data_IF_758749368139
#
_entry.id   IF_758749368139
#
_cell.length_a   1.000
_cell.length_b   1.000
_cell.length_c   1.000
_cell.angle_alpha   90.00
_cell.angle_beta   90.00
_cell.angle_gamma   90.00
#
_symmetry.space_group_name_H-M   'P 1'
#
loop_
_entity.id
_entity.type
_entity.pdbx_description
1 polymer ?
#
# COMPACT_ATOMS: atom_id res chain seq x y z
N UNK A 1 -4.88 -13.00 58.24
CA UNK A 1 -5.46 -11.55 57.83
C UNK A 1 -3.98 -10.61 57.88
N UNK A 2 -3.69 -10.08 56.71
CA UNK A 2 -2.55 -9.33 55.81
C UNK A 2 -2.88 -8.61 54.80
N UNK A 3 -2.20 -7.30 54.98
CA UNK A 3 -2.96 -6.23 54.87
C UNK A 3 -2.20 -5.84 53.60
N UNK A 4 -3.01 -4.79 52.51
CA UNK A 4 -2.07 -5.08 51.23
C UNK A 4 -1.47 -3.11 51.31
N UNK A 5 -0.06 -3.10 51.35
CA UNK A 5 -0.05 -1.81 51.44
C UNK A 5 -0.12 -1.23 50.27
N UNK A 6 -0.97 0.08 49.69
CA UNK A 6 -0.95 1.04 49.29
C UNK A 6 0.41 1.84 48.72
N UNK A 7 0.74 1.40 47.31
CA UNK A 7 1.44 2.33 46.24
C UNK A 7 1.21 3.77 46.29
N UNK A 8 1.63 4.59 46.97
CA UNK A 8 1.46 5.93 46.65
C UNK A 8 1.99 7.05 45.33
N UNK A 9 1.48 7.70 44.56
CA UNK A 9 1.60 8.58 43.36
C UNK A 9 3.15 8.88 42.96
N UNK A 10 3.86 8.80 44.11
CA UNK A 10 5.13 9.37 44.21
C UNK A 10 6.58 7.92 43.52
N UNK A 11 6.12 7.08 43.63
CA UNK A 11 7.28 5.58 42.92
C UNK A 11 7.12 5.63 41.54
N UNK A 12 5.91 6.08 40.94
CA UNK A 12 5.92 5.94 39.15
C UNK A 12 7.25 6.49 38.35
N UNK A 13 8.15 7.67 38.93
CA UNK A 13 8.94 8.01 38.03
C UNK A 13 9.73 7.99 38.16
N UNK A 14 10.58 6.56 38.59
CA UNK A 14 11.73 6.00 38.21
C UNK A 14 12.15 5.40 37.90
N UNK A 15 11.17 5.20 36.73
CA UNK A 15 11.14 3.77 35.32
C UNK A 15 11.45 4.62 33.91
N UNK A 16 11.90 5.72 33.65
CA UNK A 16 11.63 6.30 32.16
C UNK A 16 12.48 6.58 32.14
N UNK A 17 13.65 5.96 32.11
CA UNK A 17 15.12 6.81 31.97
C UNK A 17 15.75 5.92 30.64
N UNK A 18 16.35 6.04 29.30
CA UNK A 18 16.93 5.39 28.39
C UNK A 18 15.95 5.04 27.18
N UNK A 19 15.52 5.84 26.24
CA UNK A 19 15.65 6.01 24.71
C UNK A 19 14.88 6.97 24.34
N UNK A 20 15.19 8.44 24.96
CA UNK A 20 15.06 9.21 24.14
C UNK A 20 15.67 9.92 23.00
N UNK A 21 17.07 9.10 22.80
CA UNK A 21 18.50 9.65 21.77
C UNK A 21 18.53 9.03 20.52
N UNK A 22 17.45 8.15 20.28
CA UNK A 22 17.17 7.48 18.92
C UNK A 22 16.45 8.14 17.57
N UNK A 23 15.45 9.19 17.99
CA UNK A 23 14.15 9.72 17.55
C UNK A 23 14.50 10.81 16.55
N UNK A 24 15.54 11.48 16.97
CA UNK A 24 16.02 13.06 16.46
C UNK A 24 16.64 12.87 15.16
N UNK A 25 17.59 11.68 15.39
CA UNK A 25 18.29 11.17 13.67
C UNK A 25 17.61 10.71 12.60
N UNK A 26 16.83 9.81 12.51
CA UNK A 26 15.96 9.39 11.79
C UNK A 26 14.58 10.22 11.27
N UNK A 27 14.29 10.93 11.50
CA UNK A 27 13.25 12.07 11.32
C UNK A 27 14.27 13.22 10.59
N UNK A 28 15.50 13.27 10.80
CA UNK A 28 16.02 14.80 9.67
C UNK A 28 16.44 13.90 8.80
N UNK A 29 16.86 12.82 8.65
CA UNK A 29 16.98 11.80 6.83
C UNK A 29 16.06 11.74 6.30
N UNK A 30 14.99 11.41 6.52
CA UNK A 30 13.67 11.41 5.83
C UNK A 30 13.00 12.44 5.16
N UNK A 31 13.47 13.73 5.94
CA UNK A 31 13.01 15.24 5.93
C UNK A 31 14.28 15.66 4.50
N UNK A 32 15.80 15.35 5.16
CA UNK A 32 16.57 15.54 4.30
C UNK A 32 16.36 14.43 2.88
N UNK A 33 16.27 13.55 2.97
CA UNK A 33 15.95 12.57 1.25
C UNK A 33 14.85 13.19 1.05
N UNK A 34 13.67 13.43 0.98
CA UNK A 34 12.87 14.26 0.94
C UNK A 34 12.63 15.32 0.36
N UNK A 35 13.25 16.20 0.78
CA UNK A 35 14.09 17.85 -0.24
C UNK A 35 15.23 17.29 -0.99
N UNK A 36 15.54 16.44 -1.42
CA UNK A 36 16.65 15.70 -1.90
C UNK A 36 16.52 14.63 -3.08
N UNK A 37 15.36 14.97 -3.25
CA UNK A 37 15.15 13.24 -4.09
C UNK A 37 15.49 14.58 -5.51
N UNK A 38 16.33 13.75 -6.58
CA UNK A 38 16.25 13.99 -7.33
C UNK A 38 14.47 14.50 -8.37
N UNK A 39 14.12 15.53 -8.41
CA UNK A 39 13.01 15.45 -9.27
C UNK A 39 13.67 15.43 -10.93
N UNK A 40 13.68 14.01 -10.95
CA UNK A 40 13.95 13.40 -12.28
C UNK A 40 13.52 14.28 -13.36
N UNK A 41 13.73 14.98 -14.19
CA UNK A 41 13.08 16.00 -14.93
C UNK A 41 12.21 14.95 -16.03
N UNK A 42 11.56 14.50 -15.96
CA UNK A 42 10.26 13.58 -16.63
C UNK A 42 9.83 13.92 -18.31
N UNK A 43 11.10 14.07 -19.11
CA UNK A 43 10.93 14.05 -20.34
C UNK A 43 11.88 13.35 -21.45
N UNK A 44 12.16 12.42 -20.33
CA UNK A 44 13.21 11.61 -20.85
C UNK A 44 12.48 10.10 -20.60
N UNK A 45 12.25 9.37 -20.81
CA UNK A 45 11.49 8.20 -22.22
C UNK A 45 11.03 7.55 -21.80
N UNK A 46 9.84 7.86 -22.67
CA UNK A 46 8.88 7.08 -23.70
C UNK A 46 9.73 6.19 -24.27
N UNK A 47 10.68 5.14 -23.54
CA UNK A 47 11.36 4.24 -24.42
C UNK A 47 12.10 3.25 -23.94
N UNK A 48 11.19 2.50 -23.61
CA UNK A 48 11.59 0.80 -23.64
C UNK A 48 10.16 -0.12 -22.78
N UNK A 49 9.26 -0.26 -24.38
CA UNK A 49 8.14 -1.10 -24.21
C UNK A 49 6.88 0.13 -24.24
N UNK A 50 6.12 -0.23 -24.92
CA UNK A 50 4.77 0.60 -25.08
C UNK A 50 3.26 0.70 -24.17
N UNK A 51 4.18 0.66 -22.79
CA UNK A 51 3.01 0.70 -21.45
C UNK A 51 2.78 2.12 -20.98
N UNK A 52 1.60 2.00 -20.59
CA UNK A 52 0.56 2.86 -20.16
C UNK A 52 1.32 3.92 -18.66
N UNK A 53 2.07 2.67 -17.91
CA UNK A 53 2.39 2.98 -16.23
C UNK A 53 3.71 3.77 -16.31
N UNK A 54 3.89 4.38 -15.27
CA UNK A 54 5.24 5.13 -14.94
C UNK A 54 6.27 4.20 -14.38
N UNK A 55 7.73 5.08 -14.15
CA UNK A 55 8.59 4.08 -13.98
C UNK A 55 9.21 5.04 -13.15
N UNK A 56 8.29 5.65 -11.72
CA UNK A 56 8.85 6.45 -10.87
C UNK A 56 9.22 5.79 -9.65
N UNK A 57 10.11 6.22 -8.53
CA UNK A 57 10.65 5.47 -7.61
C UNK A 57 9.58 5.46 -6.31
N UNK A 58 9.58 4.70 -6.01
CA UNK A 58 8.64 4.06 -4.24
C UNK A 58 9.92 3.75 -3.52
N UNK A 59 8.82 3.42 -2.06
CA UNK A 59 9.37 3.00 -1.06
C UNK A 59 8.34 1.92 -0.62
N UNK A 60 9.04 0.72 -0.06
CA UNK A 60 8.01 -0.65 0.55
C UNK A 60 8.34 0.18 2.19
N UNK A 61 6.78 -0.39 2.97
CA UNK A 61 6.93 -0.27 3.99
C UNK A 61 8.24 -0.93 4.80
N UNK A 62 9.04 -1.74 4.19
CA UNK A 62 10.52 -2.33 4.74
C UNK A 62 10.94 -0.97 4.58
N UNK A 63 10.77 -0.04 3.97
CA UNK A 63 12.29 1.09 3.31
C UNK A 63 12.94 0.18 2.13
N UNK A 64 12.41 -0.14 1.47
CA UNK A 64 12.84 -0.76 0.10
C UNK A 64 12.52 0.39 -1.03
N UNK A 65 13.65 0.80 -1.79
CA UNK A 65 13.32 1.63 -2.95
C UNK A 65 13.16 0.69 -3.83
N UNK A 66 11.74 0.99 -4.87
CA UNK A 66 11.64 0.44 -5.90
C UNK A 66 11.09 1.25 -7.40
N UNK A 67 11.26 0.54 -8.14
CA UNK A 67 10.50 1.12 -9.18
C UNK A 67 8.99 0.76 -9.99
N UNK A 68 8.23 1.34 -10.44
CA UNK A 68 6.61 1.25 -10.40
C UNK A 68 6.32 0.39 -10.96
N UNK A 69 7.23 0.40 -12.77
CA UNK A 69 6.51 -0.76 -13.30
C UNK A 69 7.79 -1.51 -13.49
N UNK A 70 8.85 -1.31 -13.34
CA UNK A 70 9.72 -2.46 -13.50
C UNK A 70 9.75 -3.50 -12.25
N UNK A 71 9.68 -3.06 -11.30
CA UNK A 71 9.85 -4.27 -9.84
C UNK A 71 8.31 -4.23 -9.45
N UNK A 72 7.62 -3.93 -9.82
CA UNK A 72 6.31 -3.94 -9.11
C UNK A 72 4.92 -4.45 -10.31
N UNK A 73 4.75 -4.42 -11.88
CA UNK A 73 4.20 -4.32 -12.79
C UNK A 73 4.38 -5.23 -13.69
N UNK A 74 5.73 -4.94 -14.26
CA UNK A 74 6.60 -5.81 -15.46
C UNK A 74 6.21 -7.14 -15.17
N UNK A 75 5.51 -7.96 -15.86
CA UNK A 75 4.92 -9.22 -16.43
C UNK A 75 4.71 -9.94 -15.09
N UNK A 76 3.86 -9.32 -14.07
CA UNK A 76 2.77 -9.76 -13.49
C UNK A 76 1.52 -9.61 -13.12
N UNK A 77 0.69 -10.48 -12.10
CA UNK A 77 -0.81 -10.00 -11.65
C UNK A 77 -0.40 -9.66 -10.45
N UNK A 78 -1.14 -8.65 -10.65
CA UNK A 78 -1.19 -7.64 -9.84
C UNK A 78 -2.24 -7.19 -9.23
N UNK A 79 -2.50 -7.05 -7.93
CA UNK A 79 -4.04 -6.15 -7.73
C UNK A 79 -3.55 -5.29 -6.75
N UNK A 80 -3.76 -4.03 -6.87
CA UNK A 80 -3.84 -2.52 -6.00
C UNK A 80 -4.57 -1.92 -5.91
N UNK A 81 -4.32 -1.08 -4.61
CA UNK A 81 -5.33 -0.58 -3.84
C UNK A 81 -5.05 1.20 -3.41
N UNK A 82 -5.57 2.05 -3.34
CA UNK A 82 -5.64 2.98 -2.64
C UNK A 82 -5.99 3.23 -1.43
N UNK A 83 -5.13 3.69 -0.24
CA UNK A 83 -5.10 3.66 1.43
C UNK A 83 -4.72 5.06 2.08
N UNK A 84 -5.21 5.23 2.85
CA UNK A 84 -3.84 5.97 4.37
C UNK A 84 -4.32 5.62 5.19
N UNK A 85 -3.21 5.59 6.08
CA UNK A 85 -3.22 4.77 7.60
C UNK A 85 -3.88 5.27 8.49
N UNK A 86 -4.27 6.75 8.34
CA UNK A 86 -5.44 7.10 9.06
C UNK A 86 -6.98 7.65 9.02
N UNK A 87 -7.12 6.72 8.09
CA UNK A 87 -8.28 6.83 7.29
C UNK A 87 -9.18 6.11 8.84
N UNK A 88 -10.39 6.55 9.34
CA UNK A 88 -11.42 6.13 10.70
C UNK A 88 -12.37 5.23 9.47
N UNK A 89 -12.81 5.27 8.46
CA UNK A 89 -13.85 5.05 7.19
C UNK A 89 -13.62 3.74 6.51
N UNK A 90 -14.01 3.88 5.20
CA UNK A 90 -13.93 2.74 4.30
C UNK A 90 -12.92 1.67 4.09
N UNK A 91 -11.39 2.52 4.49
CA UNK A 91 -10.34 1.82 3.90
C UNK A 91 -10.19 0.13 5.31
N UNK A 92 -10.06 0.55 6.74
CA UNK A 92 -10.25 -0.64 7.74
C UNK A 92 -11.15 -1.79 6.86
N UNK A 93 -12.23 -1.76 6.45
CA UNK A 93 -13.51 -2.87 5.86
C UNK A 93 -12.69 -3.13 4.39
N UNK A 94 -12.09 -2.12 3.83
CA UNK A 94 -11.30 -2.74 2.05
C UNK A 94 -10.48 -3.73 2.37
N UNK A 95 -9.53 -3.23 3.59
CA UNK A 95 -8.46 -4.03 4.14
C UNK A 95 -9.22 -5.48 4.73
N UNK A 96 -9.71 -5.44 5.41
CA UNK A 96 -10.48 -6.75 6.15
C UNK A 96 -10.61 -7.88 4.62
N UNK A 97 -11.29 -7.04 3.91
CA UNK A 97 -11.37 -8.09 2.75
C UNK A 97 -10.40 -8.31 1.99
N UNK A 98 -9.67 -7.53 1.73
CA UNK A 98 -8.24 -8.16 1.16
C UNK A 98 -7.56 -9.14 1.89
N UNK A 99 -7.47 -8.67 3.06
CA UNK A 99 -6.99 -9.51 4.29
C UNK A 99 -7.44 -11.41 3.79
N UNK A 100 -9.28 -11.62 3.65
CA UNK A 100 -9.52 -12.68 3.07
C UNK A 100 -8.87 -12.73 1.62
N UNK A 101 -9.15 -12.09 0.96
CA UNK A 101 -8.65 -12.52 -0.33
C UNK A 101 -7.39 -12.78 -0.32
N UNK A 102 -6.05 -12.24 0.29
CA UNK A 102 -4.75 -13.01 0.81
C UNK A 102 -4.83 -14.26 1.20
N UNK A 103 -5.46 -14.60 1.97
CA UNK A 103 -6.19 -15.76 2.62
C UNK A 103 -6.11 -17.08 1.50
N UNK A 104 -6.75 -16.73 1.10
CA UNK A 104 -7.51 -17.42 -0.37
C UNK A 104 -6.54 -17.65 -1.26
N UNK A 105 -5.79 -16.71 -1.74
CA UNK A 105 -4.72 -16.81 -2.33
C UNK A 105 -3.21 -18.03 -1.78
N UNK A 106 -3.35 -17.66 -0.28
CA UNK A 106 -1.98 -18.48 0.05
C UNK A 106 -0.95 -18.23 -0.30
N UNK A 107 -0.09 -19.39 -0.69
CA UNK A 107 1.36 -19.07 -0.98
C UNK A 107 1.50 -18.38 -2.46
N UNK A 108 0.11 -18.17 -3.26
CA UNK A 108 0.42 -17.62 -4.17
C UNK A 108 0.83 -16.47 -4.01
N UNK A 109 0.26 -15.37 -3.15
CA UNK A 109 0.72 -13.70 -2.78
C UNK A 109 2.34 -13.91 -2.91
N UNK A 110 2.96 -12.81 -3.80
CA UNK A 110 4.28 -12.96 -3.65
C UNK A 110 4.92 -13.61 -4.96
N UNK A 111 4.09 -14.46 -5.12
CA UNK A 111 4.44 -15.17 -6.05
C UNK A 111 4.04 -15.76 -7.66
N UNK A 112 2.62 -15.78 -7.61
CA UNK A 112 1.79 -15.94 -9.02
C UNK A 112 1.29 -14.56 -9.01
N UNK A 113 0.56 -14.02 -7.70
CA UNK A 113 -0.56 -12.76 -7.48
C UNK A 113 0.01 -11.60 -6.35
N UNK A 114 0.66 -10.75 -7.13
CA UNK A 114 1.15 -9.32 -6.03
C UNK A 114 0.23 -8.55 -5.71
N UNK A 115 0.23 -8.33 -4.84
CA UNK A 115 -0.53 -7.23 -4.05
C UNK A 115 -0.08 -6.29 -3.47
N UNK A 116 -0.61 -4.92 -3.44
CA UNK A 116 -0.13 -3.45 -3.36
C UNK A 116 -1.11 -2.86 -2.80
N UNK A 117 -0.64 -1.88 -1.95
CA UNK A 117 -1.74 -1.18 -1.08
C UNK A 117 -0.81 0.35 -1.62
N UNK A 118 -0.80 1.63 -1.82
CA UNK A 118 -0.25 2.49 -2.22
C UNK A 118 -0.91 3.58 -1.45
N UNK A 119 -0.25 4.53 -0.64
CA UNK A 119 -0.76 5.95 0.00
C UNK A 119 -1.31 6.70 -0.73
N UNK A 120 -2.20 7.50 -0.82
CA UNK A 120 -2.68 8.74 -1.01
C UNK A 120 -1.80 9.93 0.08
N UNK A 121 -1.65 9.76 1.56
CA UNK A 121 -1.07 10.76 2.00
C UNK A 121 0.18 10.39 1.97
N UNK A 122 1.63 10.44 1.04
CA UNK A 122 3.01 10.35 1.80
C UNK A 122 3.25 10.85 1.77
N UNK A 123 2.98 12.51 2.35
CA UNK A 123 3.61 13.02 3.19
C UNK A 123 3.63 13.05 5.30
N UNK A 124 2.39 11.92 5.05
CA UNK A 124 2.25 11.48 6.44
C UNK A 124 2.56 9.52 6.59
N UNK A 125 2.60 9.12 5.67
CA UNK A 125 2.36 8.03 5.54
C UNK A 125 4.01 7.20 5.34
N UNK A 126 4.62 7.47 6.22
CA UNK A 126 6.19 7.04 5.86
C UNK A 126 6.23 5.64 5.55
N UNK A 127 7.47 5.12 5.48
CA UNK A 127 7.66 3.66 5.22
C UNK A 127 6.95 2.99 7.15
N UNK A 128 7.21 3.14 8.05
CA UNK A 128 7.16 2.91 9.83
C UNK A 128 5.79 3.27 9.43
N UNK A 129 5.30 3.97 9.35
CA UNK A 129 3.60 4.52 9.60
C UNK A 129 2.65 3.06 8.55
N UNK A 130 3.66 2.59 7.59
CA UNK A 130 2.81 1.72 6.73
C UNK A 130 2.62 0.57 6.71
N UNK A 131 4.35 0.00 7.71
CA UNK A 131 4.50 -0.92 8.49
C UNK A 131 3.75 -0.82 9.53
N UNK A 132 3.33 -0.41 10.49
CA UNK A 132 2.56 -0.26 11.37
C UNK A 132 1.13 -0.73 11.62
N UNK A 133 0.45 -0.04 10.07
CA UNK A 133 -1.00 -0.39 9.62
C UNK A 133 -1.03 -1.39 9.17
N UNK A 134 -0.10 -2.33 8.46
CA UNK A 134 -0.02 -3.50 8.17
C UNK A 134 -0.33 -4.57 8.78
N UNK A 135 0.92 -4.50 9.94
CA UNK A 135 0.75 -4.77 11.77
C UNK A 135 -0.42 -5.02 12.31
N UNK A 136 -1.10 -3.69 11.96
CA UNK A 136 -2.39 -4.16 13.12
C UNK A 136 -3.16 -4.53 12.38
N UNK A 137 -3.11 -5.09 11.14
CA UNK A 137 -4.39 -5.43 10.50
C UNK A 137 -4.07 -6.94 10.44
N UNK A 138 -3.12 -6.99 10.40
CA UNK A 138 -2.60 -8.60 10.11
C UNK A 138 -1.95 -9.46 8.94
N UNK A 139 -1.43 -8.38 8.38
CA UNK A 139 -1.74 -8.40 6.57
C UNK A 139 0.15 -9.48 6.52
N UNK A 140 -0.18 -10.45 6.15
CA UNK A 140 1.06 -10.83 5.52
C UNK A 140 2.37 -10.00 4.86
N UNK A 141 3.66 -10.40 4.90
CA UNK A 141 4.63 -10.15 4.62
C UNK A 141 4.59 -10.07 2.78
N UNK A 142 3.97 -10.84 1.94
CA UNK A 142 3.54 -11.55 0.66
C UNK A 142 3.59 -9.93 0.28
N UNK A 143 2.47 -8.79 0.70
CA UNK A 143 1.36 -7.62 0.67
C UNK A 143 2.40 -6.63 0.84
N UNK A 144 2.87 -6.01 -0.37
CA UNK A 144 3.74 -4.41 0.42
C UNK A 144 2.75 -2.74 -0.06
N UNK A 145 2.63 -2.24 1.42
CA UNK A 145 2.42 -1.15 1.31
C UNK A 145 3.74 -0.33 0.55
N UNK A 146 2.54 0.80 0.18
CA UNK A 146 3.78 1.86 -0.64
C UNK A 146 4.09 3.16 -0.54
N UNK A 147 4.56 3.93 -0.36
CA UNK A 147 4.39 5.86 -0.65
C UNK A 147 5.69 6.10 -1.19
N UNK A 148 5.82 7.65 -1.36
CA UNK A 148 7.05 8.12 -2.41
C UNK A 148 6.72 9.65 -2.51
N UNK A 149 7.42 10.12 -3.46
CA UNK A 149 7.12 11.48 -3.41
C UNK A 149 5.45 12.08 -3.98
N UNK A 150 5.15 13.08 -3.56
CA UNK A 150 3.90 13.71 -3.84
C UNK A 150 3.42 13.59 -5.30
N UNK A 151 3.97 13.91 -5.77
CA UNK A 151 4.30 13.93 -7.04
C UNK A 151 3.74 12.69 -8.14
N UNK A 152 4.90 11.45 -7.57
CA UNK A 152 5.12 10.57 -8.10
C UNK A 152 3.96 9.50 -8.02
N UNK A 153 3.39 9.22 -6.48
CA UNK A 153 1.93 9.19 -5.96
C UNK A 153 0.94 9.39 -6.89
N UNK A 154 0.72 11.04 -7.31
CA UNK A 154 -0.26 11.15 -8.07
C UNK A 154 -0.58 10.83 -9.22
N UNK A 155 0.89 10.98 -9.71
CA UNK A 155 1.01 10.69 -11.16
C UNK A 155 0.63 8.94 -11.13
N UNK A 156 1.09 7.97 -10.64
CA UNK A 156 0.83 6.76 -10.37
C UNK A 156 -1.11 6.50 -10.18
N UNK A 157 -1.34 7.04 -9.31
CA UNK A 157 -2.91 7.45 -9.06
C UNK A 157 -3.76 7.17 -10.34
N UNK A 158 -3.50 8.74 -11.01
CA UNK A 158 -3.63 8.74 -12.20
C UNK A 158 -4.01 7.61 -13.32
N UNK A 159 -2.69 7.13 -13.58
CA UNK A 159 -1.76 6.27 -14.39
C UNK A 159 -2.69 4.48 -13.91
N UNK A 160 -3.39 4.25 -12.84
CA UNK A 160 -4.26 3.24 -12.60
C UNK A 160 -5.27 3.56 -12.57
N UNK A 161 -6.01 5.06 -12.88
CA UNK A 161 -7.13 5.30 -13.37
C UNK A 161 -7.83 5.36 -11.72
N UNK A 162 -7.49 6.04 -11.05
CA UNK A 162 -7.98 6.06 -9.71
C UNK A 162 -8.10 7.60 -9.15
N UNK A 163 -8.65 7.98 -10.09
CA UNK A 163 -9.33 9.50 -10.21
C UNK A 163 -10.74 10.48 -10.47
N UNK A 164 -11.22 10.73 -9.91
CA UNK A 164 -11.95 11.31 -10.45
C UNK A 164 -11.89 12.14 -11.83
N UNK A 165 -12.94 12.68 -12.57
CA UNK A 165 -12.49 13.48 -13.41
C UNK A 165 -12.86 15.00 -13.33
N UNK A 166 -13.92 15.46 -12.22
CA UNK A 166 -13.81 16.60 -11.55
C UNK A 166 -13.03 16.96 -10.52
N UNK A 167 -12.14 17.82 -10.68
CA UNK A 167 -10.78 17.99 -9.94
C UNK A 167 -11.34 18.51 -8.56
N UNK A 168 -12.72 19.38 -8.35
CA UNK A 168 -13.00 19.27 -6.86
C UNK A 168 -13.30 18.28 -6.56
N UNK A 169 -14.07 17.25 -7.06
CA UNK A 169 -13.87 15.66 -6.25
C UNK A 169 -12.76 15.32 -6.11
N UNK A 170 -12.26 15.22 -6.73
CA UNK A 170 -10.71 14.03 -6.84
C UNK A 170 -9.68 14.98 -5.98
N UNK A 171 -9.48 16.60 -5.58
CA UNK A 171 -8.52 16.89 -4.71
C UNK A 171 -9.16 16.63 -3.51
N UNK A 172 -10.34 16.12 -2.77
CA UNK A 172 -10.87 15.64 -1.43
C UNK A 172 -9.97 13.89 -1.51
N UNK A 173 -9.13 13.99 -0.89
CA UNK A 173 -8.52 12.91 -0.77
C UNK A 173 -9.24 11.58 -0.23
N UNK A 174 -10.22 12.21 0.46
CA UNK A 174 -11.57 11.08 1.46
C UNK A 174 -12.17 10.40 0.25
N UNK A 175 -11.98 11.41 -0.68
CA UNK A 175 -12.88 11.01 -2.42
C UNK A 175 -12.01 9.71 -2.85
N UNK A 176 -11.98 9.24 -3.09
CA UNK A 176 -11.32 7.76 -3.72
C UNK A 176 -12.11 6.88 -3.79
N UNK A 177 -11.33 6.26 -5.27
CA UNK A 177 -12.93 5.11 -6.03
C UNK A 177 -13.48 4.19 -5.43
N UNK A 178 -12.55 3.46 -4.17
CA UNK A 178 -13.27 2.77 -3.08
C UNK A 178 -12.24 1.47 -4.33
N UNK A 179 -11.89 1.34 -5.02
CA UNK A 179 -11.58 -0.04 -6.17
C UNK A 179 -10.11 -0.60 -6.34
N UNK A 180 -9.98 -1.84 -6.13
CA UNK A 180 -8.70 -2.54 -6.42
C UNK A 180 -8.60 -2.58 -8.07
N UNK A 181 -7.43 -1.83 -9.08
CA UNK A 181 -7.40 -2.31 -9.83
C UNK A 181 -6.89 -3.93 -10.15
N UNK A 182 -6.87 -4.71 -10.75
CA UNK A 182 -6.33 -5.78 -11.16
C UNK A 182 -5.58 -5.83 -12.04
N UNK A 183 -4.79 -6.25 -13.00
CA UNK A 183 -3.96 -6.35 -13.92
C UNK A 183 -3.27 -7.65 -14.08
N UNK A 184 -2.85 -8.19 -15.38
CA UNK A 184 -2.31 -8.61 -16.21
C UNK A 184 -1.06 -8.08 -16.47
N UNK A 185 0.22 -8.18 -16.61
CA UNK A 185 0.97 -6.87 -17.65
C UNK A 185 1.73 -8.24 -18.62
N UNK A 186 2.20 -9.42 -18.35
CA UNK A 186 2.08 -9.80 -19.79
C UNK A 186 0.94 -10.25 -20.83
N UNK A 187 -0.05 -10.46 -20.51
CA UNK A 187 -1.48 -10.35 -21.28
C UNK A 187 -2.02 -8.62 -22.02
N UNK A 188 -0.96 -8.11 -21.43
CA UNK A 188 -1.77 -6.57 -21.23
C UNK A 188 -3.41 -6.45 -20.89
N UNK A 189 -4.11 -7.20 -20.09
CA UNK A 189 -5.67 -7.39 -19.51
C UNK A 189 -5.62 -7.19 -18.15
N UNK A 190 -6.50 -5.80 -18.01
CA UNK A 190 -6.73 -5.49 -16.55
C UNK A 190 -8.29 -4.72 -16.72
N UNK A 191 -8.43 -5.17 -15.10
CA UNK A 191 -9.87 -5.02 -14.86
C UNK A 191 -10.14 -4.15 -13.61
N UNK A 192 -11.35 -3.91 -12.77
CA UNK A 192 -11.14 -3.50 -11.33
C UNK A 192 -12.80 -4.22 -10.56
N UNK A 193 -12.07 -4.19 -9.00
CA UNK A 193 -13.16 -4.49 -8.61
C UNK A 193 -13.72 -3.77 -7.48
N UNK A 194 -15.09 -3.05 -6.73
CA UNK A 194 -14.92 -2.15 -5.99
C UNK A 194 -14.36 -3.06 -4.24
N UNK A 195 -13.53 -2.43 -3.30
CA UNK A 195 -12.78 -3.13 -2.32
C UNK A 195 -13.75 -3.55 -1.41
N UNK A 196 -15.03 -3.15 -1.17
CA UNK A 196 -15.73 -3.09 -0.35
C UNK A 196 -16.81 -4.53 -0.74
N UNK A 197 -16.73 -4.96 -2.36
CA UNK A 197 -17.40 -6.69 -2.50
C UNK A 197 -16.99 -7.34 -1.69
N UNK A 198 -17.66 -8.39 -1.76
CA UNK A 198 -17.38 -9.98 -1.30
C UNK A 198 -16.04 -10.41 -1.86
N UNK A 199 -15.30 -11.16 -0.25
CA UNK A 199 -13.82 -11.09 -1.02
C UNK A 199 -13.66 -12.62 -2.35
N UNK A 200 -14.89 -13.37 -2.57
CA UNK A 200 -15.02 -13.94 -3.44
C UNK A 200 -15.43 -13.24 -4.79
N UNK A 201 -15.97 -12.54 -4.62
CA UNK A 201 -16.02 -11.55 -6.35
C UNK A 201 -14.52 -10.57 -6.43
N UNK A 202 -13.92 -10.19 -6.03
CA UNK A 202 -12.34 -9.77 -5.97
C UNK A 202 -11.34 -10.77 -6.30
N UNK A 203 -11.87 -12.08 -5.48
CA UNK A 203 -11.07 -12.79 -6.23
C UNK A 203 -11.03 -14.03 -7.15
N UNK A 204 -12.21 -13.92 -7.45
CA UNK A 204 -12.96 -13.82 -9.09
C UNK A 204 -12.30 -13.16 -10.49
N UNK A 205 -12.40 -11.82 -9.94
CA UNK A 205 -11.54 -10.79 -10.85
C UNK A 205 -9.80 -11.40 -11.04
N UNK A 206 -9.35 -11.50 -9.73
CA UNK A 206 -7.99 -12.12 -10.04
C UNK A 206 -7.86 -13.54 -10.74
N UNK A 207 -8.98 -14.11 -10.52
CA UNK A 207 -9.02 -15.48 -11.56
C UNK A 207 -9.25 -15.20 -13.11
N UNK A 208 -10.07 -14.38 -13.19
CA UNK A 208 -10.24 -14.04 -14.47
C UNK A 208 -9.34 -13.59 -15.19
N UNK A 209 -8.20 -13.05 -14.84
CA UNK A 209 -6.71 -11.96 -15.03
C UNK A 209 -5.52 -13.47 -15.05
N UNK A 210 -5.70 -13.98 -14.26
CA UNK A 210 -4.70 -14.86 -14.28
C UNK A 210 -4.74 -16.40 -14.80
N UNK A 211 -4.05 -16.48 -15.73
CA UNK A 211 -3.75 -17.53 -16.39
C UNK A 211 -3.43 -19.53 -16.23
N UNK A 212 -3.29 -19.01 -14.54
CA UNK A 212 -2.35 -20.05 -13.83
C UNK A 212 -3.46 -20.56 -13.04
N UNK A 213 -4.86 -19.69 -13.10
CA UNK A 213 -6.39 -19.54 -12.04
C UNK A 213 -7.07 -21.48 -12.72
N UNK A 214 -6.48 -22.39 -11.05
CA UNK A 214 -7.21 -23.60 -11.20
C UNK A 214 -8.67 -23.67 -11.08
N UNK A 215 -9.56 -23.84 -12.03
CA UNK A 215 -11.19 -23.51 -11.33
C UNK A 215 -11.55 -24.42 -10.56
N UNK A 216 -11.80 -24.19 -9.35
CA UNK A 216 -12.07 -24.60 -8.11
C UNK A 216 -13.11 -25.52 -9.07
N UNK A 217 -13.27 -26.97 -9.42
CA UNK A 217 -14.43 -27.76 -9.69
C UNK A 217 -15.90 -27.27 -8.51
N UNK A 218 -16.61 -26.79 -8.40
CA UNK A 218 -17.61 -27.01 -7.57
C UNK A 218 -17.77 -28.62 -7.03
N UNK A 219 -17.49 -28.51 -6.24
CA UNK A 219 -18.00 -29.94 -5.56
C UNK A 219 -19.47 -30.20 -4.60
#
# INVERSE_FOLDING_TARGET
MNEKKAITRREILAGMGLTALGMIGLNSAWQKLGNNIPHTNQNRTAAEGNTPFPNVALYTHEGKAVRFYDDLIRDKVVAINMIYAQCAGICPIATANLVQVQNMLGERVGRDVFMYSITLQPELDTPEVLRQYAERHGIQSSWKFLTGAPEDIKLVRYRLGFFDRDENIDNVKENHTGMVRIGNDALNRWSMAPALSEPQQIMATINHLDPRAVHTRHI
#
